data_IF_436492758174
#
_entry.id   IF_436492758174
#
_cell.length_a   1.000
_cell.length_b   1.000
_cell.length_c   1.000
_cell.angle_alpha   90.00
_cell.angle_beta   90.00
_cell.angle_gamma   90.00
#
_symmetry.space_group_name_H-M   'P 1'
#
loop_
_entity.id
_entity.type
_entity.pdbx_description
1 polymer ?
#
# COMPACT_ATOMS: atom_id res chain seq x y z
N UNK A 1 1.85 -11.73 0.33
CA UNK A 1 2.52 -10.91 -1.07
C UNK A 1 3.27 -9.86 0.20
N UNK A 2 4.36 -9.15 -0.82
CA UNK A 2 5.14 -7.73 0.04
C UNK A 2 3.99 -6.81 -1.29
N UNK A 3 3.77 -5.59 -0.50
CA UNK A 3 3.44 -4.42 -1.37
C UNK A 3 4.16 -2.93 -0.41
N UNK A 4 4.65 -2.61 -1.70
CA UNK A 4 5.38 -1.74 -1.66
C UNK A 4 4.85 -0.30 -2.29
N UNK A 5 4.37 1.02 -1.03
CA UNK A 5 3.94 2.06 -1.73
C UNK A 5 3.91 3.36 -1.61
N UNK A 6 3.46 4.24 -2.68
CA UNK A 6 3.80 5.94 -2.65
C UNK A 6 2.35 5.96 -2.00
N UNK A 7 2.33 7.18 -1.43
CA UNK A 7 1.36 7.59 -0.97
C UNK A 7 1.29 9.24 -1.63
N UNK A 8 0.20 9.65 -1.85
CA UNK A 8 -0.06 11.51 -1.63
C UNK A 8 -0.49 12.32 -0.03
N UNK A 9 -0.66 13.22 0.45
CA UNK A 9 -0.83 13.85 1.86
C UNK A 9 -1.53 13.83 2.29
N UNK A 10 -2.80 12.65 1.72
CA UNK A 10 -3.86 12.22 2.00
C UNK A 10 -3.86 10.56 2.42
N UNK A 11 -2.78 10.15 1.82
CA UNK A 11 -2.66 8.68 2.03
C UNK A 11 -3.24 7.96 1.10
N UNK A 12 -3.52 8.60 0.04
CA UNK A 12 -3.94 7.86 -1.33
C UNK A 12 -2.34 7.03 -2.22
N UNK A 13 -2.56 6.24 -2.57
CA UNK A 13 -1.57 5.41 -3.41
C UNK A 13 -1.11 5.65 -4.30
N UNK A 14 -0.35 6.22 -4.58
CA UNK A 14 0.10 6.65 -6.08
C UNK A 14 0.78 5.76 -6.81
N UNK A 15 1.84 5.31 -5.88
CA UNK A 15 2.35 3.50 -7.03
C UNK A 15 2.51 2.74 -5.76
N UNK A 16 2.34 1.67 -6.72
CA UNK A 16 3.10 0.42 -6.08
C UNK A 16 3.45 -0.49 -6.68
N UNK A 17 4.52 -1.86 -5.88
CA UNK A 17 5.19 -2.87 -6.27
C UNK A 17 5.17 -3.72 -5.84
N UNK A 18 4.77 -5.23 -6.28
CA UNK A 18 3.82 -5.99 -5.65
C UNK A 18 4.61 -7.49 -5.77
N UNK A 19 4.52 -8.37 -5.21
CA UNK A 19 5.50 -9.71 -5.40
C UNK A 19 5.59 -10.79 -3.92
N UNK A 20 5.94 -11.80 -4.44
CA UNK A 20 6.67 -12.63 -3.18
C UNK A 20 8.26 -12.45 -3.41
N UNK A 21 8.99 -12.19 -4.14
CA UNK A 21 10.39 -11.98 -4.20
C UNK A 21 11.18 -10.51 -4.66
N UNK A 22 10.16 -9.44 -3.74
CA UNK A 22 10.61 -8.31 -4.51
C UNK A 22 11.70 -7.55 -4.15
N UNK A 23 12.53 -7.05 -4.48
CA UNK A 23 13.95 -6.21 -4.44
C UNK A 23 13.29 -4.71 -4.34
N UNK A 24 12.90 -3.81 -3.83
CA UNK A 24 12.81 -2.46 -3.98
C UNK A 24 14.08 -2.17 -4.61
N UNK A 25 13.51 -1.30 -6.40
CA UNK A 25 14.29 -0.29 -7.11
C UNK A 25 14.70 1.11 -6.34
N UNK A 26 13.58 1.05 -5.37
CA UNK A 26 14.03 3.08 -5.03
C UNK A 26 13.34 2.93 -3.56
N UNK A 27 13.34 3.59 -2.76
CA UNK A 27 12.76 4.12 -1.76
C UNK A 27 11.32 4.12 -2.04
N UNK A 28 10.62 3.81 -1.04
CA UNK A 28 8.55 3.48 -0.82
C UNK A 28 8.56 3.91 0.64
N UNK A 29 7.44 4.87 0.81
CA UNK A 29 7.02 5.29 1.76
C UNK A 29 6.47 4.35 3.21
N UNK A 30 5.88 3.15 2.41
CA UNK A 30 5.27 2.20 3.39
C UNK A 30 5.55 0.70 2.67
N UNK A 31 5.65 -0.07 3.35
CA UNK A 31 5.59 -1.60 2.98
C UNK A 31 4.63 -2.46 3.75
N UNK A 32 3.96 -3.24 2.85
CA UNK A 32 2.90 -4.18 3.88
C UNK A 32 2.95 -5.58 3.52
N UNK A 33 2.75 -6.45 4.07
CA UNK A 33 2.82 -8.21 3.85
C UNK A 33 0.96 -8.37 3.77
N UNK A 34 0.27 -8.74 2.66
CA UNK A 34 -0.97 -8.67 2.44
C UNK A 34 -1.57 -10.22 1.47
N UNK A 35 -2.31 -10.41 1.67
CA UNK A 35 -3.26 -11.50 0.51
C UNK A 35 -3.01 -10.61 -1.34
N UNK A 36 -2.76 -11.82 -1.98
CA UNK A 36 -2.62 -11.14 -3.63
C UNK A 36 -4.14 -10.56 -3.94
N UNK A 37 -5.39 -10.76 -3.34
CA UNK A 37 -5.91 -9.82 -3.87
C UNK A 37 -6.14 -8.13 -3.19
N UNK A 38 -5.49 -7.80 -2.64
CA UNK A 38 -5.08 -6.25 -1.89
C UNK A 38 -4.09 -5.81 -2.42
N UNK A 39 -2.87 -6.97 -2.74
CA UNK A 39 -1.77 -6.15 -3.85
C UNK A 39 -2.09 -5.77 -5.06
N UNK A 40 -3.18 -6.64 -5.92
CA UNK A 40 -3.30 -6.15 -6.93
C UNK A 40 -4.54 -5.33 -7.25
N UNK A 41 -5.01 -5.02 -5.96
CA UNK A 41 -6.29 -3.64 -5.38
C UNK A 41 -5.81 -2.79 -4.95
N UNK A 42 -4.34 -2.49 -4.89
CA UNK A 42 -3.73 -1.57 -4.08
C UNK A 42 -4.33 -0.27 -3.97
N UNK A 43 -4.64 0.26 -5.36
CA UNK A 43 -5.21 1.48 -5.79
C UNK A 43 -6.83 1.80 -5.07
N UNK A 44 -7.43 0.60 -5.30
CA UNK A 44 -8.35 0.69 -4.18
C UNK A 44 -8.64 1.22 -2.73
N UNK A 45 -6.99 1.29 -1.98
CA UNK A 45 -6.91 1.67 -0.53
C UNK A 45 -6.15 2.89 -0.48
N UNK A 46 -5.51 3.59 0.96
CA UNK A 46 -5.34 4.42 1.56
C UNK A 46 -4.38 4.08 2.72
N UNK A 47 -3.29 4.43 2.64
CA UNK A 47 -2.53 4.49 3.84
C UNK A 47 -3.21 5.06 5.36
N UNK A 48 -3.45 5.16 6.20
CA UNK A 48 -3.59 5.73 7.50
C UNK A 48 -2.76 5.56 8.39
N UNK A 49 -2.27 6.09 9.15
CA UNK A 49 -1.76 6.30 10.65
C UNK A 49 -2.70 5.93 11.65
N UNK A 50 -3.15 4.47 11.98
CA UNK A 50 -4.07 4.19 13.16
C UNK A 50 -3.15 3.48 14.17
N UNK A 51 -3.10 4.26 15.59
CA UNK A 51 -2.54 4.09 16.55
C UNK A 51 -0.88 4.11 16.39
N UNK A 52 -0.34 4.75 16.01
CA UNK A 52 1.06 4.97 15.73
C UNK A 52 1.05 4.23 14.44
N UNK A 53 0.74 3.13 14.11
CA UNK A 53 1.17 2.16 13.01
C UNK A 53 0.02 2.47 11.90
N UNK A 54 0.88 2.28 10.59
CA UNK A 54 0.51 2.44 9.24
C UNK A 54 -0.37 1.45 8.74
N UNK A 55 -1.65 1.76 8.53
CA UNK A 55 -2.87 0.27 8.05
C UNK A 55 -3.37 1.00 6.71
N UNK A 56 -3.81 0.05 5.72
CA UNK A 56 -4.28 0.04 4.71
C UNK A 56 -6.17 0.03 4.81
N UNK A 57 -6.45 1.20 4.54
CA UNK A 57 -8.26 1.33 4.53
C UNK A 57 -8.40 1.33 3.24
N UNK A 58 -9.80 0.67 3.01
CA UNK A 58 -10.23 0.33 1.37
C UNK A 58 -10.98 1.72 1.39
N UNK A 59 -11.04 2.16 0.42
CA UNK A 59 -11.96 3.45 -0.14
C UNK A 59 -13.05 2.78 -0.09
N UNK A 60 -14.19 4.08 0.24
CA UNK A 60 -15.68 3.73 0.29
C UNK A 60 -15.95 3.76 -1.30
N UNK A 61 -16.12 3.05 -1.87
CA UNK A 61 -17.29 3.40 -3.17
C UNK A 61 -18.03 4.54 -3.19
N UNK A 62 -17.41 5.92 -3.96
CA UNK A 62 -18.44 6.89 -4.22
C UNK A 62 -19.96 6.44 -4.73
#
# INVERSE_FOLDING_TARGET
>A
MLLYVNTDDEGNITESLYGHNIIPDREYDFFFIVEEEVAVNAFNYKVAIVKMKPTLIKKESL
#
